data_IF_597574002141
#
_entry.id   IF_597574002141
#
_cell.length_a   1.000
_cell.length_b   1.000
_cell.length_c   1.000
_cell.angle_alpha   90.00
_cell.angle_beta   90.00
_cell.angle_gamma   90.00
#
_symmetry.space_group_name_H-M   'P 1'
#
loop_
_entity.id
_entity.type
_entity.pdbx_description
1 polymer ?
#
# COMPACT_ATOMS: atom_id res chain seq x y z
N UNK A 1 6.70 -22.97 11.40
CA UNK A 1 7.92 -22.02 10.87
C UNK A 1 8.11 -20.88 12.10
N UNK A 2 9.56 -21.00 12.48
CA UNK A 2 9.80 -20.18 13.40
C UNK A 2 9.60 -18.77 12.72
N UNK A 3 8.54 -18.13 13.36
CA UNK A 3 9.05 -16.61 13.23
C UNK A 3 10.67 -16.07 13.88
N UNK A 4 11.39 -15.65 12.78
CA UNK A 4 12.89 -15.08 13.78
C UNK A 4 12.41 -14.07 14.27
N UNK A 5 13.11 -13.00 15.37
CA UNK A 5 12.57 -12.15 15.99
C UNK A 5 13.82 -11.77 15.30
N UNK A 6 13.23 -10.17 14.49
CA UNK A 6 14.66 -9.52 13.97
C UNK A 6 14.45 -8.11 14.15
N UNK A 7 15.61 -7.23 14.15
CA UNK A 7 15.17 -5.61 14.40
C UNK A 7 15.17 -5.43 12.84
N UNK A 8 14.38 -4.01 12.25
CA UNK A 8 14.65 -3.47 11.45
C UNK A 8 15.30 -2.27 11.14
N UNK A 9 15.96 -2.06 10.67
CA UNK A 9 16.80 -0.68 10.76
C UNK A 9 16.77 0.25 9.06
N UNK A 10 15.92 1.38 8.93
CA UNK A 10 15.78 1.82 8.27
C UNK A 10 16.62 3.22 7.91
N UNK A 11 17.64 2.69 7.06
CA UNK A 11 18.59 3.39 6.12
C UNK A 11 18.39 4.57 4.63
N UNK A 12 19.67 4.80 4.62
CA UNK A 12 19.45 5.87 3.61
C UNK A 12 19.08 5.28 2.09
N UNK A 13 19.55 3.66 2.09
CA UNK A 13 19.79 3.02 1.07
C UNK A 13 19.18 1.68 0.52
N UNK A 14 18.85 1.34 2.37
CA UNK A 14 18.28 0.66 2.32
C UNK A 14 17.50 -0.07 3.44
N UNK A 15 16.54 -1.19 3.57
CA UNK A 15 16.60 -1.75 4.86
C UNK A 15 17.46 -2.92 5.34
N UNK A 16 17.94 -2.60 6.61
CA UNK A 16 19.15 -3.73 7.34
C UNK A 16 18.08 -4.25 7.88
N UNK A 17 18.11 -5.72 7.85
CA UNK A 17 17.55 -6.61 9.50
C UNK A 17 18.80 -7.14 10.20
N UNK A 18 19.02 -7.25 11.56
CA UNK A 18 19.27 -7.78 12.31
C UNK A 18 18.97 -8.49 13.39
N UNK A 19 19.72 -9.63 13.54
CA UNK A 19 19.76 -10.72 14.27
C UNK A 19 19.52 -9.91 15.67
N UNK A 20 18.79 -10.62 17.23
CA UNK A 20 18.70 -10.12 18.21
C UNK A 20 20.05 -10.20 19.11
N UNK A 21 21.40 -10.78 18.79
CA UNK A 21 22.08 -10.70 18.70
C UNK A 21 23.03 -9.57 18.35
N UNK A 22 22.50 -8.21 17.15
CA UNK A 22 22.67 -7.27 17.01
C UNK A 22 23.97 -7.36 15.12
N UNK A 23 24.16 -8.33 15.06
CA UNK A 23 24.56 -9.21 13.96
C UNK A 23 23.80 -8.32 12.74
N UNK A 24 24.06 -8.14 11.85
CA UNK A 24 23.34 -7.99 10.32
C UNK A 24 22.96 -8.91 9.59
N UNK A 25 22.12 -9.80 9.62
CA UNK A 25 21.45 -11.20 8.45
C UNK A 25 21.28 -10.53 7.67
N UNK A 26 20.69 -9.38 7.02
CA UNK A 26 20.25 -9.31 5.80
C UNK A 26 20.58 -7.93 5.39
N UNK A 27 20.76 -7.04 4.47
CA UNK A 27 20.51 -5.98 3.86
C UNK A 27 19.57 -5.78 2.65
N UNK A 28 18.65 -4.93 2.82
CA UNK A 28 17.73 -4.66 1.30
C UNK A 28 17.84 -3.66 1.12
N UNK A 29 18.55 -3.33 -0.42
CA UNK A 29 18.27 -2.19 -1.25
C UNK A 29 17.10 -1.20 -1.93
N UNK A 30 16.95 -0.61 -1.78
CA UNK A 30 15.74 0.25 -2.59
C UNK A 30 15.68 -0.39 -3.74
N UNK A 31 16.74 0.00 -4.82
CA UNK A 31 16.73 -0.74 -6.30
C UNK A 31 15.98 -1.37 -6.03
N UNK A 32 16.06 -2.93 -5.00
CA UNK A 32 15.59 -4.39 -6.03
C UNK A 32 14.36 -4.50 -4.75
N UNK A 33 13.65 -3.47 -4.00
CA UNK A 33 11.79 -3.46 -3.27
C UNK A 33 11.48 -3.15 -4.75
N UNK A 34 10.23 -3.68 -5.00
CA UNK A 34 9.32 -3.67 -6.41
C UNK A 34 8.33 -2.99 -5.68
N UNK A 35 7.56 -3.57 -4.32
CA UNK A 35 6.48 -2.99 -3.36
C UNK A 35 6.87 -2.89 -2.11
N UNK A 36 5.67 -2.26 -1.12
CA UNK A 36 5.23 -2.51 -0.31
C UNK A 36 3.80 -1.61 0.36
N UNK A 37 3.47 -2.76 1.29
CA UNK A 37 2.15 -1.97 2.14
C UNK A 37 2.27 -3.16 2.98
N UNK A 38 0.59 -2.61 3.92
CA UNK A 38 1.22 -2.66 5.83
C UNK A 38 -0.42 -2.91 5.83
N UNK A 39 -1.21 -3.79 6.85
CA UNK A 39 -2.05 -3.77 7.66
C UNK A 39 -1.99 -3.36 8.95
N UNK A 40 -2.52 -2.49 9.85
CA UNK A 40 -2.68 -2.18 10.66
C UNK A 40 -3.59 -2.85 11.78
N UNK A 41 -4.71 -4.11 11.21
CA UNK A 41 -5.67 -4.93 11.47
C UNK A 41 -4.67 -6.16 12.11
N UNK A 42 -3.87 -6.73 10.73
CA UNK A 42 -3.17 -8.22 11.10
C UNK A 42 -1.60 -7.62 12.02
N UNK A 43 -1.40 -6.18 11.55
CA UNK A 43 0.01 -5.79 12.23
C UNK A 43 1.47 -6.21 11.59
N UNK A 44 0.79 -6.15 9.86
CA UNK A 44 2.02 -6.73 9.33
C UNK A 44 2.49 -5.72 7.77
N UNK A 45 3.80 -5.79 7.91
CA UNK A 45 3.83 -4.97 6.44
C UNK A 45 4.80 -6.63 5.76
N UNK A 46 4.21 -6.00 4.34
CA UNK A 46 4.54 -6.92 3.45
C UNK A 46 5.58 -5.99 2.58
N UNK A 47 6.61 -6.27 2.45
CA UNK A 47 7.87 -5.91 1.07
C UNK A 47 8.28 -7.24 0.25
N UNK A 48 7.64 -6.37 -1.08
CA UNK A 48 8.33 -7.33 -2.33
C UNK A 48 9.74 -7.35 -2.88
N UNK A 49 10.07 -8.06 -2.96
CA UNK A 49 11.74 -7.59 -3.71
C UNK A 49 11.64 -8.38 -4.44
N UNK A 50 12.87 -8.17 -5.80
CA UNK A 50 13.84 -8.89 -6.90
C UNK A 50 14.72 -9.43 -6.26
N UNK A 51 14.72 -11.09 -6.68
CA UNK A 51 16.12 -11.67 -5.95
C UNK A 51 16.27 -12.93 -7.46
N UNK A 52 17.01 -12.62 -8.19
CA UNK A 52 17.19 -13.47 -9.43
C UNK A 52 16.17 -13.56 -10.22
N UNK A 53 15.66 -12.60 -10.68
CA UNK A 53 14.70 -12.14 -11.55
C UNK A 53 13.34 -13.10 -11.27
N UNK A 54 13.01 -13.27 -10.03
CA UNK A 54 11.55 -13.60 -9.32
C UNK A 54 11.48 -12.53 -8.26
N UNK A 55 10.25 -12.25 -8.13
CA UNK A 55 9.84 -11.47 -7.16
C UNK A 55 9.19 -12.36 -5.63
N UNK A 56 9.58 -11.88 -4.81
CA UNK A 56 9.34 -12.88 -3.57
C UNK A 56 9.18 -11.50 -2.58
N UNK A 57 7.86 -11.91 -1.66
CA UNK A 57 7.11 -11.25 -0.64
C UNK A 57 7.52 -11.87 0.77
N UNK A 58 7.80 -11.17 1.18
CA UNK A 58 8.47 -10.90 2.89
C UNK A 58 7.22 -10.46 3.79
N UNK A 59 6.58 -11.07 4.43
CA UNK A 59 6.13 -10.72 5.96
C UNK A 59 6.80 -10.26 7.32
N UNK A 60 7.07 -8.77 7.91
CA UNK A 60 7.02 -8.62 9.36
C UNK A 60 5.93 -8.16 9.89
N UNK A 61 5.67 -8.95 11.05
CA UNK A 61 4.86 -8.63 11.59
C UNK A 61 5.20 -8.02 13.11
N UNK A 62 4.69 -6.26 13.22
CA UNK A 62 5.34 -5.67 14.14
C UNK A 62 3.78 -4.68 14.43
N UNK A 63 3.61 -4.32 15.45
CA UNK A 63 2.50 -3.40 16.40
C UNK A 63 2.91 -2.03 15.54
N UNK A 64 4.30 -1.80 14.95
CA UNK A 64 4.37 -0.63 14.11
C UNK A 64 4.51 -0.56 12.74
N UNK A 65 3.36 -1.62 12.59
CA UNK A 65 3.83 -1.71 10.80
C UNK A 65 3.45 -0.33 10.14
N UNK A 66 2.93 0.81 10.53
CA UNK A 66 2.11 1.41 9.87
C UNK A 66 3.80 2.94 10.01
N UNK A 67 4.15 2.73 11.20
CA UNK A 67 5.42 3.41 11.39
C UNK A 67 6.95 3.04 10.60
N UNK A 68 6.51 1.87 10.63
CA UNK A 68 7.60 1.37 9.56
C UNK A 68 7.44 1.40 7.76
N UNK A 69 6.28 1.00 7.60
CA UNK A 69 5.71 1.39 6.08
C UNK A 69 6.20 2.98 5.95
N UNK A 70 5.68 3.85 6.63
CA UNK A 70 6.05 5.40 6.43
C UNK A 70 7.58 5.52 6.53
N UNK A 71 8.43 4.89 7.12
CA UNK A 71 9.97 5.32 7.20
C UNK A 71 10.37 4.86 6.61
N UNK A 72 9.80 3.76 5.61
CA UNK A 72 10.53 2.90 4.47
C UNK A 72 10.34 3.54 3.09
N UNK A 73 9.36 4.05 3.03
CA UNK A 73 8.54 5.18 2.15
C UNK A 73 9.27 6.32 2.15
N UNK A 74 9.29 7.12 2.95
CA UNK A 74 10.13 8.96 3.14
C UNK A 74 11.38 8.28 2.71
N UNK A 75 12.15 7.26 3.28
CA UNK A 75 13.53 6.96 3.01
C UNK A 75 13.81 6.48 1.57
N UNK A 76 13.21 5.57 0.84
CA UNK A 76 12.77 5.42 -0.81
C UNK A 76 13.03 6.69 -1.17
N UNK A 77 11.78 7.42 -1.19
CA UNK A 77 11.59 8.98 -1.66
C UNK A 77 12.84 10.07 -1.84
N UNK A 78 13.05 9.53 0.03
CA UNK A 78 14.60 10.44 -0.35
C UNK A 78 15.98 9.73 -1.01
N UNK A 79 16.22 8.36 -1.52
CA UNK A 79 16.83 7.96 -1.81
C UNK A 79 16.43 8.15 -3.63
N UNK A 80 15.75 8.26 -3.84
CA UNK A 80 15.18 8.74 -5.00
C UNK A 80 14.87 10.06 -5.87
N UNK A 81 15.19 11.12 -4.85
CA UNK A 81 15.82 12.48 -5.17
C UNK A 81 17.01 12.63 -5.63
N UNK A 82 17.73 11.79 -4.84
CA UNK A 82 19.42 11.53 -4.67
C UNK A 82 19.82 10.76 -6.13
N UNK A 83 18.63 10.70 -6.87
CA UNK A 83 18.75 9.81 -8.20
C UNK A 83 19.69 8.56 -7.87
N UNK A 84 19.60 8.08 -6.41
CA UNK A 84 20.03 6.52 -5.77
C UNK A 84 19.24 5.29 -6.59
N UNK A 85 17.79 6.09 -7.13
CA UNK A 85 17.19 4.55 -7.19
C UNK A 85 15.60 5.47 -8.28
N UNK A 86 16.19 4.26 -9.37
CA UNK A 86 14.74 4.66 -10.17
C UNK A 86 13.50 4.68 -9.64
N UNK A 87 12.72 5.82 -9.42
CA UNK A 87 11.10 5.48 -9.00
C UNK A 87 9.90 5.35 -10.28
N UNK A 88 10.71 5.52 -11.44
CA UNK A 88 9.81 4.74 -12.46
C UNK A 88 9.29 3.93 -12.73
N UNK A 89 7.89 3.80 -12.57
CA UNK A 89 7.30 2.56 -12.39
C UNK A 89 6.82 2.42 -11.02
N UNK A 90 7.62 3.11 -9.62
CA UNK A 90 7.07 3.16 -8.10
C UNK A 90 6.33 3.82 -7.94
N UNK A 91 5.52 4.29 -8.18
CA UNK A 91 4.61 5.52 -7.38
C UNK A 91 4.04 4.37 -6.61
N UNK A 92 4.46 4.49 -5.59
CA UNK A 92 4.00 3.49 -4.04
C UNK A 92 2.75 4.44 -3.24
N UNK A 93 1.90 4.86 -4.26
CA UNK A 93 0.59 6.06 -3.93
C UNK A 93 0.57 6.37 -5.20
N UNK A 94 0.27 5.75 -6.06
CA UNK A 94 -0.61 6.30 -7.17
C UNK A 94 -1.69 6.77 -7.14
N UNK A 95 -1.99 8.27 -7.87
CA UNK A 95 -3.46 8.59 -8.31
C UNK A 95 -3.73 7.57 -9.42
N UNK A 96 -5.06 6.89 -9.50
CA UNK A 96 -5.11 6.49 -11.06
C UNK A 96 -6.43 6.83 -11.56
N UNK A 97 -6.65 7.41 -12.42
CA UNK A 97 -8.12 6.80 -13.09
C UNK A 97 -9.31 5.55 -12.80
N UNK A 98 -10.28 6.22 -12.58
CA UNK A 98 -11.43 5.92 -12.16
C UNK A 98 -12.84 6.31 -12.79
N UNK A 99 -13.50 5.46 -13.02
CA UNK A 99 -14.74 6.02 -13.71
C UNK A 99 -16.18 5.34 -12.53
N UNK A 100 -16.80 6.38 -11.93
CA UNK A 100 -17.58 5.82 -11.37
C UNK A 100 -18.75 5.56 -11.87
N UNK A 101 -19.23 4.22 -11.64
CA UNK A 101 -20.54 3.23 -12.59
C UNK A 101 -21.55 3.87 -12.03
N UNK A 102 -22.05 4.76 -11.10
CA UNK A 102 -23.18 5.18 -10.55
C UNK A 102 -23.47 6.62 -11.26
N UNK A 103 -22.38 7.87 -11.13
CA UNK A 103 -23.14 8.89 -11.50
C UNK A 103 -22.08 9.50 -12.81
N UNK A 104 -21.70 7.99 -13.27
CA UNK A 104 -20.62 8.14 -14.47
C UNK A 104 -19.97 9.20 -15.15
N UNK A 105 -18.98 9.71 -13.65
CA UNK A 105 -17.96 10.76 -13.18
C UNK A 105 -16.45 10.08 -13.75
N UNK A 106 -15.72 10.59 -14.51
CA UNK A 106 -14.27 10.40 -14.50
C UNK A 106 -13.57 11.01 -12.85
N UNK A 107 -12.38 10.18 -12.50
CA UNK A 107 -12.13 10.97 -11.63
C UNK A 107 -10.55 9.94 -11.45
N UNK A 108 -10.02 10.80 -10.12
CA UNK A 108 -8.67 9.65 -9.41
C UNK A 108 -9.47 9.31 -8.39
N UNK A 109 -8.38 8.09 -8.44
CA UNK A 109 -8.19 7.34 -7.15
C UNK A 109 -7.02 7.36 -6.25
N UNK A 110 -6.96 7.81 -5.46
CA UNK A 110 -5.32 7.62 -4.61
C UNK A 110 -5.83 6.65 -3.65
N UNK A 111 -4.90 5.64 -3.37
CA UNK A 111 -4.72 5.04 -2.41
C UNK A 111 -3.43 5.62 -1.20
N UNK A 112 -4.06 5.64 -0.07
CA UNK A 112 -3.34 6.33 1.07
C UNK A 112 -3.30 5.29 1.67
N UNK A 113 -1.98 6.07 2.82
CA UNK A 113 -1.94 5.23 4.17
C UNK A 113 -2.81 4.96 5.33
N UNK A 114 -3.72 5.84 5.11
CA UNK A 114 -4.91 5.83 6.14
C UNK A 114 -6.12 6.12 5.71
N UNK A 115 -6.44 5.45 4.34
CA UNK A 115 -7.50 5.56 3.41
C UNK A 115 -7.48 5.72 1.61
N UNK A 116 -8.69 5.54 1.17
CA UNK A 116 -8.49 6.43 0.28
C UNK A 116 -9.12 7.51 -0.30
N UNK A 117 -9.00 8.38 -1.35
CA UNK A 117 -9.27 9.74 -1.85
C UNK A 117 -9.42 9.11 -3.14
N UNK A 118 -10.67 9.95 -3.32
CA UNK A 118 -11.68 10.17 -4.68
C UNK A 118 -11.89 11.03 -5.12
N UNK A 119 -11.24 11.57 -5.90
CA UNK A 119 -11.09 12.98 -6.67
C UNK A 119 -12.07 13.05 -7.78
N UNK A 120 -13.32 14.01 -8.22
CA UNK A 120 -13.81 14.20 -8.97
C UNK A 120 -13.49 15.30 -9.71
N UNK A 121 -13.80 16.02 -10.61
CA UNK A 121 -14.31 17.68 -11.06
C UNK A 121 -14.26 18.47 -10.36
N UNK A 122 -15.24 18.02 -9.34
CA UNK A 122 -16.14 19.03 -8.48
C UNK A 122 -16.62 18.67 -7.17
N UNK A 123 -15.46 17.76 -6.99
CA UNK A 123 -16.15 16.94 -5.55
C UNK A 123 -14.85 15.88 -5.54
N UNK A 124 -14.36 16.32 -3.85
CA UNK A 124 -13.28 14.95 -3.38
C UNK A 124 -13.73 14.54 -2.36
N UNK A 125 -13.89 13.32 -1.79
CA UNK A 125 -14.23 11.89 -1.01
C UNK A 125 -12.76 11.15 -0.09
N UNK A 126 -12.90 11.64 0.91
CA UNK A 126 -11.86 10.59 1.65
C UNK A 126 -12.71 9.26 2.41
N UNK A 127 -12.34 8.56 2.42
CA UNK A 127 -12.68 7.18 3.05
C UNK A 127 -11.70 6.00 4.41
N UNK A 128 -11.57 6.64 5.27
CA UNK A 128 -10.87 6.04 6.22
C UNK A 128 -10.35 4.65 6.20
N UNK A 129 -9.27 4.49 6.27
CA UNK A 129 -9.25 3.01 5.91
C UNK A 129 -10.22 2.19 7.30
N UNK A 130 -10.68 2.93 8.23
CA UNK A 130 -11.18 2.37 9.63
C UNK A 130 -12.58 1.82 8.82
N UNK A 131 -13.20 2.80 8.22
CA UNK A 131 -14.69 2.57 7.85
C UNK A 131 -14.41 1.77 6.14
N UNK A 132 -13.33 1.56 5.77
CA UNK A 132 -13.68 0.68 4.88
C UNK A 132 -13.95 -0.99 5.19
N UNK A 133 -15.01 -1.30 5.12
CA UNK A 133 -15.81 -3.18 5.10
C UNK A 133 -14.82 -4.06 4.05
N UNK A 134 -14.98 -3.97 2.68
CA UNK A 134 -14.90 -4.95 2.05
C UNK A 134 -14.28 -3.56 0.66
N UNK A 135 -13.44 -4.78 -0.18
CA UNK A 135 -12.63 -3.86 -1.24
C UNK A 135 -13.15 -5.61 -2.23
N UNK A 136 -13.43 -5.66 -3.40
CA UNK A 136 -13.43 -6.64 -3.87
C UNK A 136 -13.51 -6.19 -5.59
N UNK A 137 -12.91 -6.92 -6.67
CA UNK A 137 -12.65 -6.59 -8.65
C UNK A 137 -14.00 -7.25 -8.82
N UNK A 138 -14.77 -7.32 -9.86
CA UNK A 138 -15.35 -7.65 -10.55
C UNK A 138 -14.96 -7.52 -11.62
N UNK A 139 -15.20 -8.32 -13.01
CA UNK A 139 -14.69 -8.58 -13.89
C UNK A 139 -13.39 -8.03 -14.43
N UNK A 140 -12.78 -7.41 -13.72
CA UNK A 140 -11.49 -7.58 -14.07
C UNK A 140 -11.11 -5.78 -14.29
N UNK A 141 -12.07 -5.15 -14.61
CA UNK A 141 -12.01 -3.75 -14.50
C UNK A 141 -12.93 -2.65 -13.31
N UNK A 142 -13.90 -3.31 -12.43
CA UNK A 142 -14.30 -2.58 -11.59
C UNK A 142 -14.07 -3.12 -10.36
N UNK A 143 -13.72 -1.64 -9.77
CA UNK A 143 -13.03 -2.07 -8.49
C UNK A 143 -14.50 -1.76 -7.07
N UNK A 144 -14.86 -2.11 -6.42
CA UNK A 144 -16.38 -2.10 -5.30
C UNK A 144 -15.24 -2.22 -4.04
N UNK A 145 -15.86 -0.79 -3.60
CA UNK A 145 -15.69 -0.18 -2.13
C UNK A 145 -16.94 -0.18 -1.38
N UNK A 146 -16.53 -1.34 -0.48
CA UNK A 146 -17.96 -0.83 0.74
C UNK A 146 -17.11 0.13 1.73
N UNK A 147 -17.94 1.27 2.21
CA UNK A 147 -17.56 1.89 3.76
C UNK A 147 -18.56 1.61 4.39
N UNK A 148 -18.28 2.10 5.56
CA UNK A 148 -19.03 2.61 6.59
C UNK A 148 -19.79 3.91 6.59
N UNK A 149 -20.36 4.61 6.01
CA UNK A 149 -20.33 6.17 6.05
C UNK A 149 -20.69 6.59 7.07
N UNK A 150 -20.17 7.17 8.38
CA UNK A 150 -20.26 7.79 9.87
C UNK A 150 -21.55 8.69 9.54
N UNK A 151 -21.31 9.48 8.59
CA UNK A 151 -22.47 11.03 8.46
C UNK A 151 -23.69 10.58 8.06
N UNK A 152 -23.72 9.32 7.53
CA UNK A 152 -25.36 8.95 7.49
C UNK A 152 -25.59 7.76 7.87
N UNK A 153 -25.02 7.30 8.70
CA UNK A 153 -25.01 6.20 9.95
C UNK A 153 -25.40 5.00 8.83
N UNK A 154 -24.70 4.32 8.00
CA UNK A 154 -24.97 3.15 6.30
C UNK A 154 -23.82 2.81 5.82
N UNK A 155 -23.68 1.35 5.58
CA UNK A 155 -22.93 0.74 4.54
C UNK A 155 -23.23 1.25 3.55
N UNK A 156 -22.05 1.78 2.84
CA UNK A 156 -22.42 2.56 1.55
C UNK A 156 -21.25 1.67 0.40
N UNK A 157 -21.87 1.19 -0.45
CA UNK A 157 -21.76 0.44 -1.53
C UNK A 157 -21.15 1.57 -2.85
N UNK A 158 -19.63 1.53 -3.49
CA UNK A 158 -19.46 2.44 -4.57
C UNK A 158 -18.49 1.83 -5.40
N UNK A 159 -18.81 1.95 -6.83
CA UNK A 159 -18.00 0.87 -8.21
C UNK A 159 -17.69 1.82 -8.83
N UNK A 160 -16.30 1.53 -8.74
CA UNK A 160 -15.35 2.08 -10.20
C UNK A 160 -14.31 1.27 -11.16
N UNK A 161 -15.21 1.44 -11.91
CA UNK A 161 -14.13 1.12 -13.26
C UNK A 161 -12.88 1.65 -13.28
N UNK A 162 -12.10 0.61 -13.60
CA UNK A 162 -10.86 1.27 -14.19
C UNK A 162 -10.27 0.28 -15.09
N UNK A 163 -8.77 0.36 -15.69
CA UNK A 163 -7.48 -0.98 -16.00
C UNK A 163 -6.93 -0.76 -15.26
N UNK A 164 -6.71 -0.28 -14.18
CA UNK A 164 -5.95 -0.04 -12.71
C UNK A 164 -6.56 -0.72 -12.05
N UNK A 165 -7.55 -1.56 -11.80
CA UNK A 165 -8.35 -2.23 -10.76
C UNK A 165 -7.44 -3.33 -9.84
N UNK A 166 -6.44 -4.24 -10.73
CA UNK A 166 -5.78 -5.02 -10.06
C UNK A 166 -4.53 -4.46 -9.24
N UNK A 167 -4.39 -3.05 -9.32
CA UNK A 167 -3.15 -2.65 -8.75
C UNK A 167 -3.58 -1.66 -7.54
N UNK A 168 -4.86 -0.76 -7.53
CA UNK A 168 -5.42 -0.50 -6.54
C UNK A 168 -5.93 -1.63 -5.56
N UNK A 169 -6.75 -2.79 -5.95
CA UNK A 169 -7.00 -3.75 -5.26
C UNK A 169 -6.34 -4.30 -4.37
N UNK A 170 -4.79 -4.75 -4.79
CA UNK A 170 -3.74 -5.39 -4.24
C UNK A 170 -3.16 -4.35 -3.13
N UNK A 171 -2.96 -2.45 -3.74
CA UNK A 171 -2.54 -1.94 -2.47
C UNK A 171 -3.54 -1.64 -1.36
N UNK A 172 -4.51 -1.63 -1.87
CA UNK A 172 -5.74 -1.24 -0.93
C UNK A 172 -6.12 -2.70 0.04
N UNK A 173 -6.27 -3.62 -0.52
CA UNK A 173 -6.59 -4.65 0.19
C UNK A 173 -5.63 -5.41 1.26
N UNK A 174 -4.40 -5.54 1.35
CA UNK A 174 -3.63 -5.25 1.97
C UNK A 174 -3.57 -4.52 3.19
N UNK A 175 -4.04 -3.45 3.38
CA UNK A 175 -4.31 -2.64 3.97
C UNK A 175 -5.68 -2.47 4.72
N UNK A 176 -6.76 -2.72 4.09
CA UNK A 176 -7.75 -3.04 4.70
C UNK A 176 -8.14 -4.57 5.22
N UNK A 177 -7.71 -5.75 4.70
CA UNK A 177 -8.60 -6.58 4.53
C UNK A 177 -7.21 -8.04 5.00
N UNK A 178 -7.23 -7.83 5.98
CA UNK A 178 -6.47 -8.94 7.29
C UNK A 178 -6.94 -8.84 8.00
#
# INVERSE_FOLDING_TARGET
MFQRMTFSKVCDDAVVLRAVTGAVAERWWYERLVNMTYSPKTKVLCLWRRHEDKVHMHKFYTKKCRELYQCVKNAMERAAARGRVSVEGRALGGEFPVHDTETNQGGLLQVRCDGVAIIFANSQQFIDLANIKKCNTFGGNVFLLEEFDRKKNELVQRRYYSQMVLFFYRNLCFNTVS
#
